data_IF_536786392104
#
_entry.id   IF_536786392104
#
_cell.length_a   1.000
_cell.length_b   1.000
_cell.length_c   1.000
_cell.angle_alpha   90.00
_cell.angle_beta   90.00
_cell.angle_gamma   90.00
#
_symmetry.space_group_name_H-M   'P 1'
#
loop_
_entity.id
_entity.type
_entity.pdbx_description
1 polymer ?
#
# COMPACT_ATOMS: atom_id res chain seq x y z
N UNK A 1 -10.42 30.45 -4.64
CA UNK A 1 -10.57 29.28 -4.93
C UNK A 1 -9.59 29.07 -3.62
N UNK A 2 -9.92 28.45 -2.30
CA UNK A 2 -9.06 28.15 -0.73
C UNK A 2 -7.54 27.25 -1.97
N UNK A 3 -6.57 27.77 -1.80
CA UNK A 3 -5.39 26.69 -2.00
C UNK A 3 -5.33 25.29 -1.17
N UNK A 4 -4.67 24.32 -2.10
CA UNK A 4 -4.56 23.25 -1.39
C UNK A 4 -3.37 22.62 -0.91
N UNK A 5 -2.81 23.36 -0.30
CA UNK A 5 -1.18 23.62 -0.37
C UNK A 5 -0.78 22.72 0.89
N UNK A 6 -1.77 22.36 2.01
CA UNK A 6 -1.90 21.79 3.30
C UNK A 6 -1.96 20.32 2.74
N UNK A 7 -3.14 19.57 1.68
CA UNK A 7 -3.79 18.53 1.10
C UNK A 7 -2.45 18.33 0.49
N UNK A 8 -1.49 18.76 -0.53
CA UNK A 8 -0.56 19.01 -1.45
C UNK A 8 0.57 18.06 -0.43
N UNK A 9 1.02 19.06 0.85
CA UNK A 9 2.22 18.38 1.38
C UNK A 9 1.93 17.07 2.52
N UNK A 10 0.78 17.26 2.50
CA UNK A 10 0.54 16.40 3.17
C UNK A 10 0.05 14.51 2.37
N UNK A 11 -0.26 14.91 1.45
CA UNK A 11 -0.05 13.81 0.35
C UNK A 11 1.20 13.78 -0.38
N UNK A 12 2.02 14.48 -0.44
CA UNK A 12 3.45 14.18 -0.96
C UNK A 12 4.25 13.25 0.38
N UNK A 13 4.17 13.89 1.82
CA UNK A 13 4.61 13.25 2.74
C UNK A 13 4.40 11.62 2.67
N UNK A 14 2.86 11.52 2.41
CA UNK A 14 2.22 10.09 2.45
C UNK A 14 2.77 9.24 1.29
N UNK A 15 2.97 9.98 0.19
CA UNK A 15 2.86 8.60 -0.78
C UNK A 15 4.41 8.77 -0.98
N UNK A 16 5.50 9.57 -0.15
CA UNK A 16 6.85 9.40 -0.07
C UNK A 16 7.03 8.18 0.31
N UNK A 17 6.37 7.30 1.89
CA UNK A 17 6.51 7.23 2.64
C UNK A 17 6.13 5.43 2.35
N UNK A 18 5.10 5.94 1.29
CA UNK A 18 3.88 4.28 0.85
C UNK A 18 5.52 3.69 -0.25
N UNK A 19 5.75 4.56 -1.30
CA UNK A 19 6.73 4.55 -2.07
C UNK A 19 8.31 4.09 -1.34
N UNK A 20 8.21 4.27 -0.59
CA UNK A 20 10.04 3.68 0.20
C UNK A 20 9.26 2.39 0.83
N UNK A 21 7.90 2.02 1.50
CA UNK A 21 7.55 0.57 1.86
C UNK A 21 7.78 -0.43 0.06
N UNK A 22 6.58 -0.32 -0.72
CA UNK A 22 6.70 -1.00 -2.06
C UNK A 22 8.02 -1.41 -2.10
N UNK A 23 8.81 0.00 -2.64
CA UNK A 23 10.48 -0.08 -2.79
C UNK A 23 11.08 -1.46 -1.86
N UNK A 24 11.06 -1.45 -0.77
CA UNK A 24 11.32 -2.10 -0.04
C UNK A 24 10.97 -3.98 -0.28
N UNK A 25 10.10 -4.23 -0.01
CA UNK A 25 8.88 -5.11 -0.60
C UNK A 25 9.51 -5.93 -0.97
N UNK A 26 9.62 -4.84 -2.50
CA UNK A 26 9.93 -5.05 -3.80
C UNK A 26 11.05 -5.77 -3.72
N UNK A 27 12.09 -5.44 -3.20
CA UNK A 27 13.58 -5.80 -3.14
C UNK A 27 13.93 -7.26 -2.58
N UNK A 28 12.50 -7.10 -0.74
CA UNK A 28 12.48 -8.20 -0.73
C UNK A 28 12.14 -9.92 -1.35
N UNK A 29 11.64 -9.54 -2.23
CA UNK A 29 10.33 -10.42 -3.02
C UNK A 29 11.84 -11.11 -4.29
N UNK A 30 12.62 -9.79 -4.55
CA UNK A 30 13.71 -10.04 -5.72
C UNK A 30 15.05 -11.26 -4.84
N UNK A 31 15.15 -10.51 -3.72
CA UNK A 31 16.40 -11.68 -2.57
C UNK A 31 15.53 -12.39 -2.41
N UNK A 32 14.15 -13.18 -2.37
CA UNK A 32 13.92 -14.63 -2.26
C UNK A 32 13.88 -15.19 -3.71
N UNK A 33 13.56 -14.71 -4.55
CA UNK A 33 13.73 -15.71 -6.00
C UNK A 33 14.80 -16.51 -6.64
N UNK A 34 15.76 -16.57 -5.60
CA UNK A 34 16.97 -16.85 -6.31
C UNK A 34 16.97 -18.65 -5.36
N UNK A 35 15.99 -18.33 -4.32
CA UNK A 35 15.38 -19.89 -3.93
C UNK A 35 14.33 -20.73 -4.84
N UNK A 36 14.69 -21.99 -5.22
CA UNK A 36 13.91 -22.77 -5.60
C UNK A 36 12.14 -22.97 -4.79
N UNK A 37 11.71 -22.63 -4.32
CA UNK A 37 10.47 -22.56 -3.66
C UNK A 37 9.56 -21.71 -3.51
N UNK A 38 8.87 -21.98 -4.46
CA UNK A 38 7.59 -21.11 -5.16
C UNK A 38 5.99 -20.87 -3.62
N UNK A 39 6.47 -21.60 -2.33
CA UNK A 39 5.61 -21.24 -1.17
C UNK A 39 6.17 -20.14 -0.08
N UNK A 40 7.29 -19.65 -0.80
CA UNK A 40 7.98 -18.17 0.32
C UNK A 40 7.16 -16.91 -0.82
N UNK A 41 7.19 -16.86 -2.30
CA UNK A 41 6.06 -15.35 -3.17
C UNK A 41 5.04 -15.99 -2.70
N UNK A 42 4.12 -16.97 -2.67
CA UNK A 42 2.99 -17.00 -2.51
C UNK A 42 2.32 -16.59 -1.16
N UNK A 43 3.19 -16.10 0.48
CA UNK A 43 2.94 -15.71 1.26
C UNK A 43 2.88 -13.92 1.16
N UNK A 44 3.43 -13.33 -0.04
CA UNK A 44 3.99 -11.92 -0.39
C UNK A 44 2.49 -11.52 -1.66
N UNK A 45 2.18 -12.50 -1.73
CA UNK A 45 0.95 -12.12 -3.22
C UNK A 45 -0.38 -12.98 -2.73
N UNK A 46 -1.07 -12.27 -2.78
CA UNK A 46 -2.52 -13.02 -2.50
C UNK A 46 -3.51 -12.78 -3.98
N UNK A 47 -4.50 -13.27 -4.02
CA UNK A 47 -4.91 -13.18 -5.60
C UNK A 47 -6.74 -12.75 -5.17
N UNK A 48 -6.99 -11.89 -5.71
CA UNK A 48 -8.45 -10.97 -5.75
C UNK A 48 -9.28 -12.20 -5.72
N UNK A 49 -10.95 -11.61 -6.15
CA UNK A 49 -11.58 -12.80 -6.66
C UNK A 49 -11.80 -12.76 -8.71
N UNK A 50 -10.83 -11.47 -8.95
CA UNK A 50 -11.04 -11.51 -10.35
C UNK A 50 -9.59 -11.80 -10.99
N UNK A 51 -9.06 -12.61 -9.54
CA UNK A 51 -7.79 -13.06 -9.82
C UNK A 51 -6.30 -12.25 -10.31
N UNK A 52 -6.57 -10.77 -10.50
CA UNK A 52 -5.99 -10.25 -10.37
C UNK A 52 -4.77 -10.17 -8.91
N UNK A 53 -3.23 -10.05 -8.85
CA UNK A 53 -2.28 -10.14 -7.56
C UNK A 53 -2.29 -9.13 -6.87
N UNK A 54 -2.35 -9.24 -5.60
CA UNK A 54 -2.43 -8.07 -4.60
C UNK A 54 -1.43 -8.65 -4.11
N UNK A 55 -0.69 -7.44 -3.27
CA UNK A 55 0.66 -7.91 -2.38
C UNK A 55 0.50 -6.81 -1.13
N UNK A 56 1.00 -7.75 -0.25
CA UNK A 56 1.39 -7.15 0.84
C UNK A 56 1.72 -5.42 0.57
N UNK A 57 2.58 -5.34 -0.53
CA UNK A 57 2.68 -3.97 -0.61
C UNK A 57 1.70 -3.13 -1.18
N UNK A 58 0.67 -3.50 -1.92
CA UNK A 58 -0.55 -2.50 -1.80
C UNK A 58 -1.82 -2.36 -0.44
N UNK A 59 -1.81 -3.39 0.70
CA UNK A 59 -2.41 -2.91 1.29
C UNK A 59 -1.47 -2.02 2.42
N UNK A 60 -0.70 -2.30 2.65
CA UNK A 60 0.59 -1.40 3.35
C UNK A 60 0.78 -0.12 2.76
N UNK A 61 0.52 0.33 1.88
CA UNK A 61 0.34 1.46 1.00
C UNK A 61 -0.42 2.33 1.15
N UNK A 62 -2.10 1.25 1.04
CA UNK A 62 -3.05 2.52 1.00
C UNK A 62 -3.20 2.39 2.58
N UNK A 63 -2.69 1.54 4.21
CA UNK A 63 -2.65 1.99 4.76
C UNK A 63 -1.80 2.86 5.31
N UNK A 64 -0.67 3.38 4.68
CA UNK A 64 0.17 4.73 5.74
C UNK A 64 -0.70 5.72 4.74
N UNK A 65 -1.02 5.90 3.62
CA UNK A 65 -1.99 6.96 2.83
C UNK A 65 -3.08 7.09 3.40
N UNK A 66 -3.87 6.20 3.47
CA UNK A 66 -5.47 6.09 4.42
C UNK A 66 -4.88 6.44 6.07
N UNK A 67 -3.92 6.37 7.12
CA UNK A 67 -3.54 6.86 7.72
C UNK A 67 -2.94 7.97 7.80
N UNK A 68 -2.28 8.79 7.15
CA UNK A 68 -2.04 10.35 7.21
C UNK A 68 -3.16 11.13 6.96
N UNK A 69 -3.72 10.45 6.19
CA UNK A 69 -5.33 11.45 5.89
C UNK A 69 -6.19 11.53 6.64
N UNK A 70 -6.19 10.21 7.23
CA UNK A 70 -7.12 10.39 8.44
C UNK A 70 -7.18 11.21 9.53
N UNK A 71 -5.28 11.37 10.00
CA UNK A 71 -4.72 12.07 10.93
C UNK A 71 -5.01 13.92 10.77
N UNK A 72 -4.71 14.19 9.17
CA UNK A 72 -4.81 15.29 8.71
C UNK A 72 -5.84 15.93 8.67
N UNK A 73 -6.91 15.24 7.95
CA UNK A 73 -8.18 15.64 7.57
C UNK A 73 -9.24 14.33 8.22
N UNK A 74 -9.85 14.31 9.47
CA UNK A 74 -10.60 13.05 10.09
C UNK A 74 -12.01 12.93 9.39
N UNK A 75 -12.59 14.25 8.56
CA UNK A 75 -13.85 14.40 7.86
C UNK A 75 -13.74 13.89 6.50
N UNK A 76 -12.76 13.74 6.21
CA UNK A 76 -12.55 13.60 4.29
C UNK A 76 -13.14 12.34 4.40
N UNK A 77 -13.16 11.33 3.25
CA UNK A 77 -14.15 10.33 2.82
C UNK A 77 -12.73 9.93 2.10
N UNK A 78 -12.37 8.43 2.12
CA UNK A 78 -11.23 8.15 1.36
C UNK A 78 -11.80 7.06 0.24
N UNK A 79 -11.87 7.00 -0.62
CA UNK A 79 -11.78 6.24 -1.63
C UNK A 79 -10.39 5.13 -1.89
N UNK A 80 -10.64 3.70 -1.63
CA UNK A 80 -9.25 2.64 -1.34
C UNK A 80 -9.22 1.77 -2.74
N UNK A 81 -8.69 1.51 -3.27
CA UNK A 81 -9.14 0.32 -4.19
C UNK A 81 -9.40 -1.40 -3.19
N UNK A 82 -8.10 -1.14 -2.52
CA UNK A 82 -8.02 -2.37 -1.01
C UNK A 82 -9.49 -2.46 -0.29
N UNK A 83 -9.98 -3.55 0.05
CA UNK A 83 -10.51 -3.87 1.55
C UNK A 83 -9.59 -4.99 2.43
N UNK A 84 -9.63 -4.11 3.53
CA UNK A 84 -9.07 -4.95 4.64
C UNK A 84 -9.56 -6.47 5.07
N UNK A 85 -11.11 -6.49 4.50
CA UNK A 85 -11.20 -8.25 4.83
C UNK A 85 -10.38 -8.71 3.71
N UNK A 86 -9.63 -8.51 3.27
CA UNK A 86 -8.53 -9.83 2.74
C UNK A 86 -7.70 -10.13 3.61
N UNK A 87 -7.14 -9.13 4.55
CA UNK A 87 -6.06 -9.10 5.90
C UNK A 87 -6.60 -10.41 6.62
N UNK A 88 -7.83 -11.05 6.41
CA UNK A 88 -8.51 -11.66 7.69
C UNK A 88 -8.76 -13.11 7.16
#
# INVERSE_FOLDING_TARGET
MPSYENERETALAAVRRAGRLCQTIQEAMHASADERDDRTNGAAVRQKDDRSPVTVADFGSQALICRALAEAFPDDPVVGEEDAAMLR
#
